data_IF_280615620354
#
_entry.id   IF_280615620354
#
_cell.length_a   1.000
_cell.length_b   1.000
_cell.length_c   1.000
_cell.angle_alpha   90.00
_cell.angle_beta   90.00
_cell.angle_gamma   90.00
#
_symmetry.space_group_name_H-M   'P 1'
#
loop_
_entity.id
_entity.type
_entity.pdbx_description
1 polymer ?
#
# COMPACT_ATOMS: atom_id res chain seq x y z
N UNK A 1 20.23 3.10 1.68
CA UNK A 1 19.58 2.85 0.12
C UNK A 1 19.51 4.18 -0.75
N UNK A 2 20.12 3.94 -2.10
CA UNK A 2 19.40 4.34 -3.42
C UNK A 2 17.76 3.83 -3.72
N UNK A 3 17.56 4.60 -4.73
CA UNK A 3 16.26 4.75 -4.98
C UNK A 3 16.13 3.30 -6.21
N UNK A 4 17.33 3.18 -6.86
CA UNK A 4 17.01 1.07 -7.35
C UNK A 4 16.80 0.32 -6.80
N UNK A 5 17.99 0.48 -5.28
CA UNK A 5 17.60 -0.43 -3.96
C UNK A 5 16.16 -0.72 -3.29
N UNK A 6 15.75 0.47 -3.36
CA UNK A 6 14.16 0.58 -3.02
C UNK A 6 13.14 0.37 -3.97
N UNK A 7 13.45 0.60 -4.97
CA UNK A 7 12.81 -0.04 -6.03
C UNK A 7 12.68 -1.80 -6.59
N UNK A 8 13.63 -2.30 -6.31
CA UNK A 8 13.85 -3.55 -6.44
C UNK A 8 12.82 -4.28 -4.90
N UNK A 9 13.42 -4.01 -3.63
CA UNK A 9 12.90 -4.50 -2.67
C UNK A 9 11.18 -4.27 -2.75
N UNK A 10 10.94 -3.13 -3.34
CA UNK A 10 9.10 -3.07 -3.48
C UNK A 10 8.69 -3.92 -4.85
N UNK A 11 9.53 -4.23 -5.66
CA UNK A 11 9.50 -5.12 -6.97
C UNK A 11 8.98 -6.63 -6.23
N UNK A 12 10.01 -6.77 -5.20
CA UNK A 12 9.29 -8.01 -4.16
C UNK A 12 9.09 -8.21 -2.96
N UNK A 13 8.42 -7.48 -2.72
CA UNK A 13 7.10 -7.04 -1.74
C UNK A 13 5.61 -6.94 -2.37
N UNK A 14 5.60 -6.65 -3.49
CA UNK A 14 4.56 -6.56 -4.74
C UNK A 14 4.31 -8.17 -4.86
N UNK A 15 5.16 -9.15 -5.32
CA UNK A 15 5.13 -9.55 -5.39
C UNK A 15 4.90 -11.52 -4.35
N UNK A 16 5.11 -10.48 -2.91
CA UNK A 16 4.13 -11.10 -2.06
C UNK A 16 5.48 -12.04 -1.12
N UNK A 17 6.93 -11.52 -1.67
CA UNK A 17 7.62 -12.25 -0.82
C UNK A 17 7.64 -11.79 0.48
N UNK A 18 7.82 -12.64 1.41
CA UNK A 18 7.58 -12.28 3.19
C UNK A 18 9.53 -11.23 2.92
N UNK A 19 9.06 -10.66 4.44
CA UNK A 19 9.98 -9.78 4.82
C UNK A 19 11.19 -10.50 5.49
N UNK A 20 10.77 -11.12 6.13
CA UNK A 20 12.59 -11.71 6.14
C UNK A 20 13.38 -12.80 5.12
N UNK A 21 12.77 -13.31 4.05
CA UNK A 21 13.33 -13.87 3.29
C UNK A 21 13.76 -12.42 2.10
N UNK A 22 13.18 -11.45 2.08
CA UNK A 22 13.60 -10.22 1.86
C UNK A 22 14.82 -9.70 2.32
N UNK A 23 15.02 -9.72 3.76
CA UNK A 23 16.19 -9.23 4.39
C UNK A 23 17.57 -10.32 3.99
N UNK A 24 16.80 -11.41 4.11
CA UNK A 24 18.22 -12.60 4.26
C UNK A 24 18.60 -12.79 2.81
N UNK A 25 17.83 -12.37 1.78
CA UNK A 25 18.68 -12.39 0.34
C UNK A 25 19.76 -10.93 0.11
N UNK A 26 18.60 -10.32 0.52
CA UNK A 26 19.94 -9.00 0.71
C UNK A 26 21.30 -9.08 1.36
N UNK A 27 20.95 -9.66 2.74
CA UNK A 27 22.32 -10.11 3.67
C UNK A 27 23.69 -11.09 2.49
N UNK A 28 23.06 -12.05 2.24
CA UNK A 28 23.61 -13.16 1.26
C UNK A 28 23.79 -12.37 -0.14
N UNK A 29 23.52 -11.20 -0.43
CA UNK A 29 23.65 -10.91 -1.62
C UNK A 29 25.22 -10.17 -1.54
N UNK A 30 25.37 -9.36 -0.14
CA UNK A 30 26.61 -8.45 0.57
C UNK A 30 27.54 -9.72 1.15
N UNK A 31 28.40 -9.98 -0.09
CA UNK A 31 29.82 -10.99 0.01
C UNK A 31 30.69 -10.36 0.54
N UNK A 32 30.76 -9.29 0.50
CA UNK A 32 32.07 -8.31 1.03
C UNK A 32 32.50 -7.82 2.24
N UNK A 33 32.97 -7.84 2.83
CA UNK A 33 33.65 -8.08 4.25
C UNK A 33 33.57 -6.56 4.83
N UNK A 34 34.10 -6.12 3.97
CA UNK A 34 34.37 -4.14 4.07
C UNK A 34 33.17 -3.40 3.43
N UNK A 35 31.85 -3.81 3.54
CA UNK A 35 31.09 -2.43 2.90
C UNK A 35 30.73 -1.83 4.32
N UNK A 36 30.81 -0.96 4.22
CA UNK A 36 29.46 0.03 5.10
C UNK A 36 28.28 0.44 4.14
N UNK A 37 27.61 -0.73 3.92
CA UNK A 37 26.95 -0.75 3.26
C UNK A 37 25.46 -0.81 4.04
N UNK A 38 25.09 0.50 4.37
CA UNK A 38 23.84 0.53 4.77
C UNK A 38 22.38 -0.21 4.82
N UNK A 39 22.55 -1.45 3.53
CA UNK A 39 21.69 -2.32 3.42
C UNK A 39 21.87 -4.00 4.54
N UNK A 40 22.78 -3.66 4.63
CA UNK A 40 23.20 -4.84 6.36
C UNK A 40 22.67 -4.14 7.34
N UNK A 41 22.64 -2.83 7.81
CA UNK A 41 21.98 -2.64 8.51
C UNK A 41 19.90 -2.50 8.36
N UNK A 42 19.86 -2.78 7.52
CA UNK A 42 17.49 -2.76 6.87
C UNK A 42 17.76 -3.51 7.66
N UNK A 43 16.34 -2.92 8.41
CA UNK A 43 15.35 -4.18 9.43
C UNK A 43 13.96 -4.16 8.60
N UNK A 44 13.12 -4.90 9.27
CA UNK A 44 11.64 -4.91 8.76
C UNK A 44 10.83 -3.65 8.59
N UNK A 45 11.23 -2.64 9.66
CA UNK A 45 10.28 -1.66 9.62
C UNK A 45 11.17 -0.75 8.78
N UNK A 46 12.27 -0.60 7.71
CA UNK A 46 12.39 -0.11 6.19
C UNK A 46 12.03 -0.42 5.05
N UNK A 47 11.48 -1.78 5.29
CA UNK A 47 10.66 -2.78 4.26
C UNK A 47 9.36 -2.01 4.22
N UNK A 48 8.26 -1.64 5.55
CA UNK A 48 7.42 -1.31 6.20
C UNK A 48 7.23 0.13 5.27
N UNK A 49 8.28 1.20 5.95
CA UNK A 49 8.26 2.39 5.22
C UNK A 49 8.48 2.36 3.19
N UNK A 50 9.50 1.32 2.71
CA UNK A 50 9.52 1.31 1.34
C UNK A 50 8.06 0.86 1.38
N UNK A 51 6.78 -0.30 1.47
CA UNK A 51 5.68 -0.48 1.28
C UNK A 51 4.77 0.48 1.81
N UNK A 52 5.21 1.11 2.62
CA UNK A 52 4.34 2.76 2.75
C UNK A 52 4.36 3.79 1.26
N UNK A 53 5.62 3.99 0.97
CA UNK A 53 6.24 5.42 0.51
C UNK A 53 5.97 4.52 -1.07
N UNK A 54 5.81 3.17 -1.41
CA UNK A 54 5.23 2.46 -2.87
C UNK A 54 4.12 2.06 -2.98
N UNK A 55 3.18 2.67 -1.81
CA UNK A 55 1.87 2.16 -1.62
C UNK A 55 1.37 1.35 -2.27
N UNK A 56 2.04 0.06 -1.80
CA UNK A 56 1.92 -1.50 -2.49
C UNK A 56 1.11 -2.45 -1.00
N UNK A 57 0.36 -1.43 -0.54
CA UNK A 57 -0.87 -2.12 0.74
C UNK A 57 -2.15 -2.36 -0.51
N UNK A 58 -2.26 -3.57 -0.40
CA UNK A 58 -3.44 -3.75 -0.84
C UNK A 58 -4.64 -3.39 0.48
N UNK A 59 -5.54 -2.10 -0.16
CA UNK A 59 -6.38 -1.60 0.61
C UNK A 59 -6.21 -0.74 1.27
N UNK A 60 -5.19 0.20 0.96
CA UNK A 60 -5.03 1.35 1.83
C UNK A 60 -6.08 2.23 1.00
N UNK A 61 -7.66 2.69 1.87
CA UNK A 61 -7.99 3.66 1.39
C UNK A 61 -7.50 5.09 1.04
N UNK A 62 -7.49 5.47 0.20
CA UNK A 62 -6.91 7.14 -0.44
C UNK A 62 -6.64 7.59 0.96
N UNK A 63 -5.76 8.54 1.44
CA UNK A 63 -5.47 9.51 2.29
C UNK A 63 -6.55 10.62 2.18
N UNK A 64 -7.18 10.92 1.24
CA UNK A 64 -8.71 11.66 1.45
C UNK A 64 -10.14 10.94 1.38
N UNK A 65 -10.93 10.26 2.35
CA UNK A 65 -11.77 9.47 2.97
C UNK A 65 -12.79 9.55 1.90
N UNK A 66 -12.97 10.89 1.70
CA UNK A 66 -14.05 11.41 0.53
C UNK A 66 -14.29 9.93 -0.82
N UNK A 67 -12.51 10.35 -1.32
CA UNK A 67 -12.26 9.21 -2.07
C UNK A 67 -12.62 7.70 -2.36
N UNK A 68 -12.28 7.38 -0.86
CA UNK A 68 -12.56 5.80 -0.73
C UNK A 68 -13.89 5.67 -0.21
N UNK A 69 -14.83 6.72 -0.02
CA UNK A 69 -15.93 6.16 0.21
C UNK A 69 -17.03 6.42 -1.00
N UNK A 70 -16.29 6.96 -2.02
CA UNK A 70 -16.88 6.94 -3.38
C UNK A 70 -16.49 6.10 -3.78
N UNK A 71 -15.91 5.45 -4.59
CA UNK A 71 -14.87 4.35 -4.95
C UNK A 71 -15.95 3.20 -4.56
N UNK A 72 -15.71 3.27 -2.86
CA UNK A 72 -16.94 1.78 -2.61
C UNK A 72 -17.75 2.13 -2.63
N UNK A 73 -18.42 3.04 -2.82
CA UNK A 73 -20.26 3.13 -3.38
C UNK A 73 -19.87 2.82 -4.70
N UNK A 74 -19.42 2.81 -5.76
CA UNK A 74 -19.44 2.77 -7.12
C UNK A 74 -19.00 0.84 -7.09
N UNK A 75 -18.63 0.78 -6.24
CA UNK A 75 -17.93 -0.94 -6.43
C UNK A 75 -19.46 -1.64 -5.78
N UNK A 76 -20.30 -1.44 -4.91
CA UNK A 76 -21.25 -1.66 -4.40
C UNK A 76 -22.51 -1.14 -5.23
N UNK A 77 -22.52 -0.37 -5.49
CA UNK A 77 -23.65 0.09 -6.90
C UNK A 77 -23.38 -1.39 -7.86
N UNK A 78 -22.50 -1.77 -8.68
CA UNK A 78 -22.71 -2.54 -9.41
C UNK A 78 -22.35 -3.81 -8.42
N UNK A 79 -23.18 -4.05 -7.53
CA UNK A 79 -23.71 -5.07 -6.68
C UNK A 79 -25.41 -5.64 -6.73
N UNK A 80 -26.15 -4.37 -7.55
CA UNK A 80 -27.26 -4.56 -7.68
C UNK A 80 -28.24 -4.97 -6.45
N UNK A 81 -28.89 -5.90 -6.53
CA UNK A 81 -29.99 -6.68 -5.90
C UNK A 81 -29.37 -6.78 -4.43
N UNK A 82 -27.81 -6.94 -3.94
CA UNK A 82 -27.19 -6.79 -3.04
C UNK A 82 -26.42 -5.61 -2.38
N UNK A 83 -26.84 -4.24 -3.14
CA UNK A 83 -26.64 -2.81 -2.67
C UNK A 83 -27.17 -2.93 -1.08
N UNK A 84 -26.43 -2.38 -0.13
CA UNK A 84 -26.90 -2.10 0.71
C UNK A 84 -26.90 -0.46 1.00
N UNK A 85 -26.65 0.19 -0.05
CA UNK A 85 -26.17 2.11 0.02
C UNK A 85 -27.82 2.25 -0.81
N UNK A 86 -29.03 2.39 0.14
CA UNK A 86 -29.77 3.21 -0.17
C UNK A 86 -29.93 4.16 -0.30
N UNK A 87 -28.89 5.49 -0.22
CA UNK A 87 -28.37 7.10 -0.36
C UNK A 87 -27.33 6.98 -0.17
N UNK A 88 -26.38 7.60 -1.19
CA UNK A 88 -25.17 8.08 -0.99
C UNK A 88 -24.89 9.77 -1.06
N UNK A 89 -24.55 10.54 -0.14
CA UNK A 89 -24.38 12.15 -0.89
C UNK A 89 -22.80 12.27 -1.20
N UNK A 90 -22.16 13.32 -2.01
CA UNK A 90 -21.03 13.33 -1.90
C UNK A 90 -20.36 14.82 -0.91
N UNK A 91 -19.59 14.81 -0.43
CA UNK A 91 -19.04 15.82 0.40
C UNK A 91 -19.16 17.39 -0.34
N UNK A 92 -19.74 17.53 0.21
CA UNK A 92 -20.09 19.67 -0.03
C UNK A 92 -21.31 19.36 -0.99
N UNK A 93 -22.36 18.27 -1.36
CA UNK A 93 -23.26 18.20 -1.63
C UNK A 93 -24.56 19.36 -0.24
N UNK A 94 -25.54 19.57 -0.80
CA UNK A 94 -26.98 20.27 0.09
C UNK A 94 -27.80 18.86 0.50
N UNK A 95 -28.50 18.46 2.00
CA UNK A 95 -29.05 17.67 2.03
C UNK A 95 -30.05 17.77 1.24
N UNK A 96 -30.52 16.95 0.41
CA UNK A 96 -31.85 16.68 -0.25
C UNK A 96 -32.79 15.88 0.40
N UNK A 97 -33.71 16.72 0.97
CA UNK A 97 -34.72 16.07 2.38
C UNK A 97 -35.84 15.11 1.18
N UNK A 98 -35.70 13.62 1.68
CA UNK A 98 -37.01 12.90 0.99
C UNK A 98 -38.50 13.67 1.62
N UNK A 99 -39.46 13.40 1.02
CA UNK A 99 -40.65 13.28 1.28
C UNK A 99 -40.87 12.35 2.38
#
# INVERSE_FOLDING_TARGET
LTKEERASIAGKVKEGVPFDTILDQIRDSINDVYVDNALVCLEKRDIWNIRRDFQLHKGRQHTNDFISVKLWVEKVQDLKEKNPVLYYKEQGDEKIEYP
#
